data_IF_936881131707
#
_entry.id   IF_936881131707
#
_cell.length_a   1.000
_cell.length_b   1.000
_cell.length_c   1.000
_cell.angle_alpha   90.00
_cell.angle_beta   90.00
_cell.angle_gamma   90.00
#
_symmetry.space_group_name_H-M   'P 1'
#
loop_
_entity.id
_entity.type
_entity.pdbx_description
1 polymer ?
#
# COMPACT_ATOMS: atom_id res chain seq x y z
N UNK A 1 -0.65 -9.90 -11.56
CA UNK A 1 0.36 -11.89 -11.94
C UNK A 1 -0.42 -12.40 -10.79
N UNK A 2 -1.46 -13.33 -10.44
CA UNK A 2 -1.44 -14.30 -9.70
C UNK A 2 -0.51 -15.78 -9.36
N UNK A 3 0.23 -15.80 -8.43
CA UNK A 3 0.85 -16.88 -7.95
C UNK A 3 0.03 -17.62 -6.71
N UNK A 4 0.39 -19.12 -6.74
CA UNK A 4 -0.09 -19.66 -5.56
C UNK A 4 0.21 -18.98 -4.25
N UNK A 5 1.46 -18.41 -4.12
CA UNK A 5 1.71 -17.69 -2.99
C UNK A 5 1.39 -16.08 -2.31
N UNK A 6 1.92 -15.54 -3.90
CA UNK A 6 1.92 -14.34 -3.79
C UNK A 6 1.22 -13.34 -4.68
N UNK A 7 0.25 -12.55 -4.33
CA UNK A 7 -0.27 -11.72 -5.55
C UNK A 7 -0.39 -10.10 -5.05
N UNK A 8 -0.52 -9.65 -6.65
CA UNK A 8 -0.31 -7.94 -6.85
C UNK A 8 -1.58 -6.92 -7.69
N UNK A 9 -2.01 -6.59 -6.58
CA UNK A 9 -2.91 -5.23 -7.23
C UNK A 9 -2.02 -4.14 -7.59
N UNK A 10 -2.35 -3.59 -8.78
CA UNK A 10 -1.54 -2.57 -9.47
C UNK A 10 -2.26 -1.40 -9.02
N UNK A 11 -1.36 -0.42 -9.43
CA UNK A 11 -1.45 1.12 -8.95
C UNK A 11 -3.10 1.70 -9.39
N UNK A 12 -3.20 1.02 -10.92
CA UNK A 12 -4.03 1.65 -12.48
C UNK A 12 -5.56 0.37 -12.50
N UNK A 13 -6.66 0.63 -12.29
CA UNK A 13 -7.50 -0.44 -12.14
C UNK A 13 -7.96 -0.34 -13.70
N UNK A 14 -7.90 0.90 -14.49
CA UNK A 14 -7.92 0.90 -16.07
C UNK A 14 -7.34 0.15 -16.64
N UNK A 15 -5.71 0.25 -16.37
CA UNK A 15 -4.71 -0.67 -17.30
C UNK A 15 -4.54 -2.10 -17.03
N UNK A 16 -5.31 -2.63 -15.79
CA UNK A 16 -4.76 -3.83 -15.46
C UNK A 16 -5.90 -4.65 -15.91
N UNK A 17 -7.43 -4.34 -16.28
CA UNK A 17 -8.22 -5.43 -16.84
C UNK A 17 -8.24 -5.00 -18.50
N UNK A 18 -8.23 -6.20 -19.05
CA UNK A 18 -8.85 -6.23 -20.98
C UNK A 18 -9.70 -5.58 -20.82
N UNK A 19 -9.67 -4.34 -21.79
CA UNK A 19 -11.44 -3.48 -21.86
C UNK A 19 -12.51 -4.62 -22.97
N UNK A 20 -11.47 -5.21 -23.72
CA UNK A 20 -12.20 -6.06 -24.77
C UNK A 20 -12.85 -7.19 -24.51
N UNK A 21 -12.31 -8.05 -23.28
CA UNK A 21 -12.87 -9.49 -22.26
C UNK A 21 -13.66 -9.37 -21.51
N UNK A 22 -14.67 -9.98 -21.35
CA UNK A 22 -15.61 -10.07 -20.31
C UNK A 22 -14.81 -10.56 -19.11
N UNK A 23 -15.58 -9.56 -17.73
CA UNK A 23 -15.03 -9.95 -16.42
C UNK A 23 -15.00 -11.32 -16.64
N UNK A 24 -15.98 -12.65 -16.46
CA UNK A 24 -15.70 -13.63 -16.62
C UNK A 24 -14.78 -14.73 -17.08
N UNK A 25 -14.45 -14.10 -18.73
CA UNK A 25 -13.42 -14.76 -19.28
C UNK A 25 -12.26 -14.11 -18.20
N UNK A 26 -11.76 -13.40 -17.70
CA UNK A 26 -10.45 -13.11 -17.00
C UNK A 26 -10.32 -13.13 -16.07
N UNK A 27 -11.47 -14.02 -15.25
CA UNK A 27 -11.30 -14.25 -13.95
C UNK A 27 -11.13 -15.74 -13.75
N UNK A 28 -12.37 -16.41 -14.85
CA UNK A 28 -12.19 -18.10 -15.48
C UNK A 28 -10.61 -18.67 -15.92
N UNK A 29 -9.78 -17.63 -16.89
CA UNK A 29 -8.44 -17.60 -17.23
C UNK A 29 -7.99 -17.60 -15.73
N UNK A 30 -7.53 -17.18 -14.95
CA UNK A 30 -6.72 -17.56 -13.87
C UNK A 30 -7.08 -19.14 -13.35
N UNK A 31 -8.25 -19.28 -12.87
CA UNK A 31 -8.72 -20.68 -12.62
C UNK A 31 -8.56 -21.74 -12.83
N UNK A 32 -8.86 -21.67 -14.51
CA UNK A 32 -8.30 -22.67 -15.34
C UNK A 32 -6.89 -22.74 -15.50
N UNK A 33 -6.22 -21.90 -15.21
CA UNK A 33 -4.72 -21.48 -15.72
C UNK A 33 -4.08 -22.44 -14.48
N UNK A 34 -4.28 -21.41 -13.44
CA UNK A 34 -3.58 -21.61 -12.09
C UNK A 34 -4.16 -22.95 -11.21
N UNK A 35 -5.10 -23.13 -11.28
CA UNK A 35 -5.91 -24.14 -10.81
C UNK A 35 -6.60 -25.66 -11.59
N UNK A 36 -6.32 -25.40 -12.72
CA UNK A 36 -6.92 -26.96 -13.51
C UNK A 36 -8.27 -27.03 -13.39
N UNK A 37 -9.10 -25.54 -12.71
CA UNK A 37 -10.42 -26.17 -12.46
C UNK A 37 -11.13 -25.67 -14.05
N UNK A 38 -12.30 -26.77 -14.48
CA UNK A 38 -13.50 -26.72 -15.68
C UNK A 38 -13.76 -24.97 -15.94
N UNK A 39 -14.43 -24.99 -16.63
CA UNK A 39 -15.17 -23.93 -16.57
C UNK A 39 -16.63 -23.24 -16.22
N UNK A 40 -17.24 -24.35 -15.90
CA UNK A 40 -18.01 -24.36 -14.81
C UNK A 40 -17.80 -24.45 -13.67
N UNK A 41 -16.54 -25.20 -12.96
CA UNK A 41 -16.32 -24.68 -11.63
C UNK A 41 -15.29 -23.78 -11.29
N UNK A 42 -14.64 -22.90 -12.31
CA UNK A 42 -14.19 -21.44 -12.77
C UNK A 42 -15.43 -20.47 -12.67
N UNK A 43 -16.14 -20.66 -12.98
CA UNK A 43 -17.62 -19.71 -13.27
C UNK A 43 -18.37 -19.38 -11.86
N UNK A 44 -18.34 -20.85 -11.28
CA UNK A 44 -18.93 -20.76 -9.93
C UNK A 44 -17.98 -20.30 -9.02
N UNK A 45 -16.78 -20.31 -8.97
CA UNK A 45 -15.80 -19.99 -7.96
C UNK A 45 -15.79 -18.57 -8.25
N UNK A 46 -15.76 -17.83 -9.82
CA UNK A 46 -15.69 -16.06 -9.92
C UNK A 46 -16.90 -15.53 -9.32
N UNK A 47 -17.63 -16.06 -9.32
CA UNK A 47 -19.30 -15.40 -8.71
C UNK A 47 -18.84 -15.34 -7.32
N UNK A 48 -18.59 -16.33 -7.02
CA UNK A 48 -18.35 -16.51 -5.28
C UNK A 48 -17.44 -15.04 -4.73
N UNK A 49 -16.43 -15.29 -5.53
CA UNK A 49 -15.23 -14.44 -5.17
C UNK A 49 -15.39 -12.56 -6.00
N UNK A 50 -16.71 -12.39 -6.14
CA UNK A 50 -17.10 -11.25 -6.71
C UNK A 50 -18.12 -10.83 -5.53
N UNK A 51 -18.90 -11.81 -5.12
CA UNK A 51 -19.58 -12.06 -3.85
C UNK A 51 -18.93 -11.47 -2.79
N UNK A 52 -18.03 -11.97 -2.62
CA UNK A 52 -16.97 -11.97 -1.18
C UNK A 52 -16.64 -10.08 -1.61
N UNK A 53 -16.27 -9.88 -2.61
CA UNK A 53 -15.74 -8.28 -2.68
C UNK A 53 -16.81 -7.71 -3.16
N UNK A 54 -18.04 -7.61 -2.80
CA UNK A 54 -19.39 -6.87 -2.76
C UNK A 54 -19.48 -6.10 -3.56
N UNK A 55 -19.52 -7.02 -5.12
CA UNK A 55 -19.67 -6.60 -5.97
C UNK A 55 -21.46 -7.05 -6.39
N UNK A 56 -22.36 -6.38 -6.15
CA UNK A 56 -23.97 -6.14 -5.90
C UNK A 56 -23.86 -6.81 -7.55
N UNK A 57 -25.18 -7.68 -7.32
CA UNK A 57 -25.39 -8.97 -8.35
C UNK A 57 -24.71 -9.32 -9.16
N UNK A 58 -23.59 -10.22 -8.46
CA UNK A 58 -22.44 -10.67 -9.08
C UNK A 58 -22.30 -11.35 -10.20
N UNK A 59 -23.64 -12.24 -10.25
CA UNK A 59 -24.03 -13.16 -10.84
C UNK A 59 -24.80 -12.48 -12.57
N UNK A 60 -24.98 -11.73 -12.59
CA UNK A 60 -25.66 -11.00 -13.56
C UNK A 60 -24.52 -9.90 -14.39
N UNK A 61 -24.03 -9.59 -13.11
CA UNK A 61 -22.40 -8.53 -13.99
C UNK A 61 -21.25 -9.35 -14.62
N UNK A 62 -20.88 -10.85 -13.86
CA UNK A 62 -19.80 -11.21 -14.65
C UNK A 62 -20.13 -11.59 -16.24
N UNK A 63 -20.95 -11.33 -17.25
CA UNK A 63 -20.47 -11.19 -18.08
C UNK A 63 -20.69 -10.06 -18.38
N UNK A 64 -20.45 -8.69 -17.94
CA UNK A 64 -20.15 -7.74 -18.53
C UNK A 64 -18.70 -7.30 -19.05
N UNK A 65 -18.45 -6.40 -19.64
CA UNK A 65 -17.04 -5.72 -19.91
C UNK A 65 -16.83 -4.90 -18.53
N UNK A 66 -15.35 -4.38 -18.68
CA UNK A 66 -14.85 -3.80 -17.53
C UNK A 66 -15.33 -1.96 -17.78
N UNK A 67 -15.50 -1.78 -19.44
CA UNK A 67 -16.24 -0.25 -18.84
C UNK A 67 -18.03 -0.25 -18.33
N UNK A 68 -18.28 -1.15 -18.55
CA UNK A 68 -20.03 -1.44 -17.84
C UNK A 68 -19.99 -0.85 -16.49
N UNK A 69 -18.32 -1.44 -15.57
CA UNK A 69 -18.23 -1.12 -13.80
C UNK A 69 -17.25 0.14 -13.97
N UNK A 70 -18.26 0.71 -12.72
CA UNK A 70 -17.45 2.16 -11.97
C UNK A 70 -16.21 2.19 -11.30
N UNK A 71 -15.35 3.04 -11.33
CA UNK A 71 -13.88 2.52 -11.06
C UNK A 71 -13.83 2.10 -9.56
N UNK A 72 -14.73 2.19 -8.97
CA UNK A 72 -14.68 1.25 -7.65
C UNK A 72 -14.68 -0.06 -7.70
N UNK A 73 -16.29 -0.54 -8.68
CA UNK A 73 -16.46 -1.79 -8.45
C UNK A 73 -15.02 -2.55 -9.66
N UNK A 74 -14.40 -1.78 -9.99
CA UNK A 74 -13.45 -2.25 -11.44
C UNK A 74 -12.28 -2.26 -10.50
N UNK A 75 -12.00 -1.76 -9.36
CA UNK A 75 -10.95 -1.89 -8.47
C UNK A 75 -11.17 -3.60 -7.63
N UNK A 76 -12.36 -3.43 -7.26
CA UNK A 76 -12.99 -4.57 -6.51
C UNK A 76 -13.24 -5.83 -7.26
N UNK A 77 -13.14 -5.92 -8.78
CA UNK A 77 -12.95 -6.92 -9.98
C UNK A 77 -11.35 -7.21 -9.59
N UNK A 78 -10.66 -6.41 -9.77
CA UNK A 78 -8.78 -6.70 -9.60
C UNK A 78 -8.49 -7.29 -8.19
N UNK A 79 -9.32 -6.58 -7.10
CA UNK A 79 -8.95 -7.50 -5.72
C UNK A 79 -9.44 -8.66 -5.85
N UNK A 80 -10.55 -8.93 -6.75
CA UNK A 80 -11.23 -10.58 -6.74
C UNK A 80 -10.08 -11.51 -7.60
N UNK A 81 -10.03 -10.72 -8.21
CA UNK A 81 -8.65 -11.61 -9.22
C UNK A 81 -7.61 -11.79 -8.73
N UNK A 82 -6.62 -11.32 -8.01
CA UNK A 82 -6.04 -11.46 -7.59
C UNK A 82 -6.23 -12.27 -5.85
N UNK A 83 -6.92 -12.74 -5.62
CA UNK A 83 -7.66 -13.12 -4.22
C UNK A 83 -7.76 -14.74 -5.01
N UNK A 84 -8.50 -15.16 -6.04
CA UNK A 84 -8.54 -16.26 -6.71
C UNK A 84 -8.05 -17.26 -6.63
N UNK A 85 -6.41 -17.30 -6.73
CA UNK A 85 -5.35 -18.31 -5.98
C UNK A 85 -5.30 -18.20 -4.68
N UNK A 86 -6.07 -17.95 -3.64
CA UNK A 86 -6.16 -17.59 -2.15
C UNK A 86 -4.59 -17.87 -2.21
N UNK A 87 -3.78 -16.22 -2.69
CA UNK A 87 -2.17 -16.09 -2.13
C UNK A 87 -2.73 -15.88 -0.61
N UNK A 88 -0.85 -15.99 -0.29
CA UNK A 88 -0.60 -16.18 1.59
C UNK A 88 0.01 -14.83 1.94
N UNK A 89 0.26 -13.81 0.40
CA UNK A 89 0.55 -12.71 0.36
C UNK A 89 0.03 -11.68 -0.51
N UNK A 90 -0.79 -10.85 -0.04
CA UNK A 90 -1.54 -9.51 -1.08
C UNK A 90 -0.29 -8.25 -0.77
N UNK A 91 -0.23 -7.94 -2.00
CA UNK A 91 0.62 -6.29 -2.23
C UNK A 91 -0.26 -5.86 -3.02
N UNK A 92 -0.43 -4.51 -1.97
CA UNK A 92 -1.42 -4.22 -3.04
C UNK A 92 -0.78 -2.36 -3.14
N UNK A 93 -0.50 -2.11 -4.81
CA UNK A 93 0.52 -0.58 -4.99
C UNK A 93 -0.36 0.38 -5.15
N UNK A 94 -0.51 1.54 -4.10
CA UNK A 94 -1.53 2.64 -4.24
C UNK A 94 -2.98 2.21 -5.08
N UNK A 95 -3.78 0.95 -4.20
CA UNK A 95 -4.94 0.46 -4.69
C UNK A 95 -6.09 1.52 -3.93
N UNK A 96 -5.98 2.69 -4.10
CA UNK A 96 -7.20 3.76 -3.72
C UNK A 96 -6.56 4.94 -4.63
N UNK A 97 -6.06 5.20 -4.94
CA UNK A 97 -5.25 6.32 -6.13
C UNK A 97 -6.04 6.04 -6.95
N UNK A 98 -6.67 7.56 -7.39
CA UNK A 98 -7.88 8.01 -8.07
C UNK A 98 -9.05 7.57 -7.64
N UNK A 99 -9.52 7.01 -6.72
CA UNK A 99 -10.62 7.06 -6.16
C UNK A 99 -11.62 8.11 -4.88
N UNK A 100 -12.49 8.69 -4.69
CA UNK A 100 -13.34 9.10 -3.89
C UNK A 100 -13.34 8.34 -2.79
N UNK A 101 -13.04 9.91 -1.68
CA UNK A 101 -12.59 9.80 -0.07
C UNK A 101 -13.44 8.31 0.45
N UNK A 102 -15.34 8.21 -0.07
CA UNK A 102 -15.57 7.19 0.01
C UNK A 102 -15.70 5.61 -0.34
N UNK A 103 -15.10 5.53 -1.27
CA UNK A 103 -14.94 4.48 -2.35
C UNK A 103 -13.45 4.11 -2.03
N UNK A 104 -12.58 4.96 -1.07
CA UNK A 104 -11.29 4.73 -0.12
C UNK A 104 -11.33 3.92 0.53
N UNK A 105 -12.49 4.41 1.65
CA UNK A 105 -12.67 3.70 2.50
C UNK A 105 -13.73 2.45 3.34
N UNK A 106 -14.30 2.44 2.03
CA UNK A 106 -14.71 1.19 1.49
C UNK A 106 -13.91 -0.21 1.14
N UNK A 107 -12.64 0.46 -0.08
CA UNK A 107 -11.89 -0.41 -0.41
C UNK A 107 -10.87 -0.85 1.05
N UNK A 108 -10.45 0.11 1.93
CA UNK A 108 -9.66 -0.09 2.98
C UNK A 108 -10.99 -0.89 3.90
N UNK A 109 -11.92 -1.16 4.38
CA UNK A 109 -12.36 -2.12 5.24
C UNK A 109 -12.64 -3.63 4.47
N UNK A 110 -12.84 -3.55 2.95
CA UNK A 110 -13.00 -4.61 2.43
C UNK A 110 -11.24 -5.25 2.73
N UNK A 111 -10.07 -4.78 2.66
CA UNK A 111 -9.33 -5.53 2.94
C UNK A 111 -9.02 -6.03 4.25
N UNK A 112 -9.48 -5.46 5.30
CA UNK A 112 -9.42 -5.41 6.78
C UNK A 112 -10.86 -7.54 6.71
N UNK A 113 -11.96 -7.02 6.18
CA UNK A 113 -12.63 -8.52 5.87
C UNK A 113 -11.88 -9.54 4.82
N UNK A 114 -11.44 -9.58 4.02
CA UNK A 114 -10.59 -10.04 3.29
C UNK A 114 -9.11 -10.87 4.05
N UNK A 115 -8.51 -9.48 4.81
CA UNK A 115 -7.09 -10.89 5.96
C UNK A 115 -7.73 -11.49 6.60
N UNK A 116 -9.05 -10.93 7.45
CA UNK A 116 -9.81 -12.21 8.36
C UNK A 116 -10.51 -13.51 7.49
N UNK A 117 -10.98 -13.29 6.10
CA UNK A 117 -11.76 -14.36 5.92
C UNK A 117 -10.49 -15.66 5.19
N UNK A 118 -9.66 -14.65 4.55
CA UNK A 118 -8.46 -15.42 3.69
C UNK A 118 -7.46 -15.48 4.20
N UNK A 119 -7.10 -15.17 5.22
CA UNK A 119 -5.62 -15.00 6.11
C UNK A 119 -4.91 -14.52 5.60
N UNK A 120 -4.86 -14.15 4.53
CA UNK A 120 -3.73 -13.32 4.03
C UNK A 120 -3.43 -12.19 4.34
N UNK A 121 -1.89 -12.50 4.37
CA UNK A 121 -1.35 -11.00 4.84
C UNK A 121 -1.28 -9.77 3.67
N UNK A 122 -1.28 -8.78 4.11
CA UNK A 122 -1.33 -7.34 3.30
C UNK A 122 -0.10 -6.72 3.26
N UNK A 123 0.83 -6.81 2.69
CA UNK A 123 1.61 -5.30 1.93
C UNK A 123 0.76 -4.26 1.27
N UNK A 124 0.71 -3.22 1.89
CA UNK A 124 -0.13 -2.04 1.80
C UNK A 124 1.15 -0.91 1.61
N UNK A 125 1.01 -0.69 0.43
CA UNK A 125 2.26 0.33 -0.35
C UNK A 125 1.52 1.55 -0.60
N UNK A 126 1.53 2.61 -0.03
CA UNK A 126 0.50 4.31 -0.14
C UNK A 126 1.48 5.07 0.56
N UNK A 127 1.41 6.34 -0.45
CA UNK A 127 1.80 7.77 0.62
C UNK A 127 0.54 8.03 1.52
N UNK A 128 -0.73 7.35 1.69
CA UNK A 128 -1.37 8.02 2.37
C UNK A 128 -1.16 7.45 3.81
N UNK A 129 -0.89 8.57 4.64
CA UNK A 129 -0.33 7.71 6.35
C UNK A 129 -1.85 7.46 6.74
N UNK A 130 -2.94 8.47 7.16
CA UNK A 130 -4.36 8.53 7.58
C UNK A 130 -4.49 6.64 6.85
N UNK A 131 -4.55 6.22 5.84
CA UNK A 131 -4.67 4.80 5.66
C UNK A 131 -3.61 4.02 6.61
N UNK A 132 -2.47 4.55 6.64
CA UNK A 132 -1.69 3.20 7.36
C UNK A 132 -1.90 3.70 8.55
N UNK A 133 -2.13 4.49 9.17
CA UNK A 133 -2.44 4.43 10.67
C UNK A 133 -3.65 3.20 11.21
N UNK A 134 -4.49 3.35 9.69
CA UNK A 134 -6.02 2.82 10.23
C UNK A 134 -5.79 1.63 9.80
N UNK A 135 -4.76 0.53 9.16
CA UNK A 135 -5.01 -0.70 8.27
C UNK A 135 -3.82 -1.21 8.76
N UNK A 136 -2.82 -0.74 9.05
CA UNK A 136 -1.36 -1.54 9.26
C UNK A 136 -1.30 -1.54 10.59
N UNK A 137 -0.49 -2.58 11.02
CA UNK A 137 -0.24 -2.89 12.19
C UNK A 137 1.68 -2.17 12.50
N UNK A 138 2.08 -2.66 11.26
CA UNK A 138 3.43 -1.99 11.19
C UNK A 138 3.60 -1.44 10.00
N UNK A 139 4.68 -0.56 10.50
CA UNK A 139 4.81 0.33 9.16
C UNK A 139 6.37 0.53 8.77
N UNK A 140 6.83 1.00 7.52
CA UNK A 140 8.38 0.97 6.90
C UNK A 140 8.18 2.18 5.92
N UNK A 141 8.52 3.49 6.75
CA UNK A 141 9.11 4.34 5.90
C UNK A 141 9.95 4.33 4.97
N UNK A 142 10.20 4.89 3.36
CA UNK A 142 11.10 4.61 2.35
C UNK A 142 11.06 6.40 2.03
N UNK A 143 12.25 6.71 1.61
CA UNK A 143 12.70 7.69 1.03
C UNK A 143 14.24 7.24 -0.11
N UNK A 144 13.35 7.45 -1.21
CA UNK A 144 14.83 7.71 -1.94
C UNK A 144 14.85 5.90 -2.03
N UNK A 145 14.48 5.13 -2.14
CA UNK A 145 14.82 3.50 -2.15
C UNK A 145 15.58 3.06 -0.76
N UNK A 146 15.47 3.93 0.11
CA UNK A 146 15.93 3.11 1.43
C UNK A 146 15.34 3.88 2.28
N UNK A 147 15.34 2.38 3.69
CA UNK A 147 14.69 2.68 4.36
C UNK A 147 14.98 3.29 5.23
N UNK A 148 14.26 4.58 6.06
CA UNK A 148 14.38 5.34 6.99
C UNK A 148 14.18 5.16 8.43
N UNK A 149 12.73 4.62 8.29
CA UNK A 149 12.21 4.22 9.67
C UNK A 149 11.34 2.40 9.81
N UNK A 150 11.12 1.88 10.39
CA UNK A 150 10.49 0.68 10.49
C UNK A 150 10.12 0.14 11.81
N UNK A 151 8.63 0.08 12.14
CA UNK A 151 8.44 -0.25 13.53
C UNK A 151 7.06 -0.15 13.62
N UNK A 152 6.19 -0.48 15.09
CA UNK A 152 4.72 -0.98 14.80
C UNK A 152 4.51 0.66 14.71
N UNK A 153 2.81 0.69 14.06
CA UNK A 153 2.65 1.70 13.18
C UNK A 153 2.05 2.80 14.11
N UNK A 154 1.68 2.19 15.85
CA UNK A 154 1.33 2.92 16.53
C UNK A 154 2.81 3.83 17.20
N UNK A 155 3.73 3.29 16.96
CA UNK A 155 5.29 3.97 17.86
C UNK A 155 5.51 4.70 16.82
N UNK A 156 5.34 4.44 15.48
CA UNK A 156 6.01 6.22 14.27
C UNK A 156 5.31 6.51 14.34
N UNK A 157 3.40 6.55 14.39
CA UNK A 157 2.93 7.97 14.42
C UNK A 157 2.76 8.76 16.07
N UNK A 158 3.08 8.05 17.24
CA UNK A 158 3.66 8.84 18.08
C UNK A 158 4.90 9.05 18.96
N UNK A 159 5.94 8.21 18.26
CA UNK A 159 7.68 8.51 18.89
C UNK A 159 8.07 8.50 17.08
N UNK A 160 7.70 9.31 16.15
CA UNK A 160 8.61 9.06 15.25
C UNK A 160 10.00 9.35 15.83
N UNK A 161 10.96 8.33 15.31
CA UNK A 161 12.59 8.88 15.43
C UNK A 161 13.87 9.00 14.41
N UNK A 162 12.87 9.49 13.21
CA UNK A 162 13.80 9.95 11.90
C UNK A 162 13.35 11.23 11.69
N UNK A 163 13.74 12.22 10.79
CA UNK A 163 13.86 13.41 10.77
C UNK A 163 12.44 13.50 9.47
N UNK A 164 12.95 12.64 8.71
CA UNK A 164 12.18 12.54 7.69
C UNK A 164 10.33 12.16 7.66
N UNK A 165 10.59 11.25 8.95
CA UNK A 165 8.89 10.75 9.23
C UNK A 165 8.32 11.83 10.08
N UNK A 166 9.11 12.40 10.76
CA UNK A 166 8.93 13.78 11.67
C UNK A 166 7.85 14.62 10.31
N UNK A 167 8.80 15.43 9.46
CA UNK A 167 8.45 16.02 8.31
C UNK A 167 7.35 15.09 7.80
N UNK A 168 6.84 14.06 7.39
CA UNK A 168 5.83 13.48 6.95
C UNK A 168 4.50 13.55 7.72
N UNK A 169 4.49 13.40 9.02
CA UNK A 169 3.47 13.16 9.72
C UNK A 169 3.20 14.75 10.21
N UNK A 170 4.18 16.11 10.19
CA UNK A 170 3.87 17.24 10.60
C UNK A 170 3.40 17.83 9.24
N UNK A 171 3.49 17.46 7.95
CA UNK A 171 2.97 17.51 7.38
C UNK A 171 1.35 17.39 6.94
N UNK A 172 1.15 16.27 7.57
CA UNK A 172 -0.49 15.61 7.62
C UNK A 172 -1.40 16.57 7.92
N UNK A 173 -2.47 17.26 6.93
CA UNK A 173 -3.69 18.01 7.70
C UNK A 173 -4.21 16.96 8.60
N UNK A 174 -4.18 17.84 10.39
CA UNK A 174 -4.93 17.04 11.19
C UNK A 174 -6.43 18.26 11.43
N UNK A 175 -7.59 17.18 11.83
CA UNK A 175 -8.81 18.09 12.22
C UNK A 175 -9.21 18.81 13.12
N UNK A 176 -8.52 18.80 14.05
CA UNK A 176 -8.38 19.07 15.63
C UNK A 176 -7.37 20.47 15.56
N UNK A 177 -6.60 21.16 14.19
CA UNK A 177 -6.13 22.17 14.72
C UNK A 177 -6.39 23.18 13.55
N UNK A 178 -6.77 23.97 13.68
CA UNK A 178 -6.91 25.35 12.63
C UNK A 178 -5.74 25.52 12.14
N UNK A 179 -5.17 25.71 10.46
CA UNK A 179 -3.70 25.99 10.43
C UNK A 179 -3.67 27.03 9.93
N UNK A 180 -3.41 27.98 9.85
CA UNK A 180 -2.63 29.50 8.90
C UNK A 180 -1.93 28.70 7.99
N UNK A 181 -1.27 27.48 7.97
CA UNK A 181 0.11 27.41 6.73
C UNK A 181 -0.06 25.62 7.09
N UNK A 182 0.12 24.82 6.34
CA UNK A 182 0.78 23.61 6.53
C UNK A 182 1.97 23.62 6.13
N UNK A 183 2.50 23.26 7.15
CA UNK A 183 4.31 22.52 7.25
C UNK A 183 4.66 21.77 6.11
N UNK A 184 5.58 22.08 5.45
CA UNK A 184 5.85 21.16 4.15
C UNK A 184 7.69 20.82 4.57
N UNK A 185 7.84 20.00 3.86
CA UNK A 185 9.45 18.80 3.98
C UNK A 185 10.01 20.11 2.74
N UNK A 186 11.28 21.10 3.37
CA UNK A 186 11.40 22.09 2.41
C UNK A 186 12.63 21.36 1.40
N UNK A 187 12.78 21.78 0.03
CA UNK A 187 13.98 21.47 -1.14
C UNK A 187 13.55 20.08 -1.78
N UNK A 188 13.88 19.73 -2.86
CA UNK A 188 13.39 18.84 -3.98
C UNK A 188 13.85 17.55 -3.45
N UNK A 189 13.22 16.37 -3.59
CA UNK A 189 13.86 15.22 -3.39
C UNK A 189 14.67 14.68 -4.64
N UNK A 190 16.03 13.90 -3.58
CA UNK A 190 17.49 13.87 -4.43
C UNK A 190 17.39 13.25 -5.99
N UNK A 191 18.45 13.49 -7.06
CA UNK A 191 18.04 13.06 -8.18
C UNK A 191 18.31 11.10 -8.25
N UNK A 192 17.74 10.21 -8.48
CA UNK A 192 17.43 8.93 -8.37
C UNK A 192 18.80 8.37 -9.10
N UNK A 193 19.27 9.32 -10.20
CA UNK A 193 20.16 9.04 -11.54
C UNK A 193 21.57 9.16 -10.52
N UNK A 194 21.78 10.23 -9.55
CA UNK A 194 23.23 10.34 -9.33
C UNK A 194 23.32 9.17 -7.58
N UNK A 195 24.54 8.72 -7.91
CA UNK A 195 25.23 7.79 -6.33
C UNK A 195 25.13 9.06 -5.24
N UNK A 196 23.85 8.39 -4.18
CA UNK A 196 24.00 8.99 -3.05
C UNK A 196 25.17 8.21 -1.98
N UNK A 197 26.36 8.74 -1.39
CA UNK A 197 27.24 8.53 -0.40
C UNK A 197 27.23 8.60 0.68
N UNK A 198 25.87 9.34 1.25
CA UNK A 198 25.82 9.02 2.66
C UNK A 198 23.77 8.70 2.57
N UNK A 199 23.85 9.82 3.80
CA UNK A 199 21.91 9.62 3.78
C UNK A 199 21.32 10.27 2.68
N UNK A 200 20.04 9.73 1.67
CA UNK A 200 19.32 10.19 0.75
C UNK A 200 18.78 11.30 1.70
N UNK A 201 18.68 11.42 2.89
CA UNK A 201 17.35 12.86 3.46
C UNK A 201 18.44 13.70 3.44
N UNK A 202 19.99 13.65 3.69
CA UNK A 202 20.60 14.79 4.07
C UNK A 202 20.76 16.34 3.40
N UNK A 203 20.47 16.26 2.35
CA UNK A 203 20.35 17.86 1.97
C UNK A 203 18.84 18.58 2.38
N UNK A 204 18.08 17.56 2.72
CA UNK A 204 16.60 18.59 3.24
C UNK A 204 16.64 18.17 4.62
N UNK A 205 17.37 17.61 5.39
CA UNK A 205 17.45 17.56 6.89
C UNK A 205 17.46 18.50 7.97
N UNK A 206 16.89 18.91 8.71
CA UNK A 206 17.03 20.30 9.12
C UNK A 206 17.89 19.72 10.53
N UNK A 207 18.11 18.43 10.69
CA UNK A 207 19.42 18.13 11.77
C UNK A 207 20.35 17.83 11.27
N UNK A 208 20.69 18.04 9.91
CA UNK A 208 21.84 17.40 8.96
C UNK A 208 23.53 17.73 9.51
N UNK A 209 24.12 16.87 10.08
CA UNK A 209 25.61 16.56 10.79
C UNK A 209 26.26 16.40 9.43
N UNK A 210 27.70 17.06 8.93
CA UNK A 210 28.81 16.21 8.09
C UNK A 210 28.45 14.95 7.72
N UNK A 211 28.66 13.98 8.68
CA UNK A 211 28.86 12.66 9.04
C UNK A 211 27.58 11.86 7.76
N UNK A 212 26.56 12.98 7.98
CA UNK A 212 25.17 12.47 6.86
C UNK A 212 25.60 12.57 5.36
N UNK A 213 26.45 13.35 5.00
CA UNK A 213 26.98 13.80 3.45
C UNK A 213 27.56 12.48 2.71
N UNK A 214 28.19 12.28 3.83
CA UNK A 214 29.37 10.81 3.26
C UNK A 214 29.66 9.25 3.87
N UNK A 215 28.40 9.13 4.83
CA UNK A 215 28.34 7.56 5.62
C UNK A 215 26.85 7.08 5.35
N UNK A 216 26.59 6.55 4.72
CA UNK A 216 24.89 5.82 4.60
C UNK A 216 25.04 5.50 6.21
N UNK A 217 23.89 5.85 6.85
CA UNK A 217 23.43 5.35 7.73
C UNK A 217 22.69 4.12 8.32
N UNK A 218 23.25 2.83 8.81
CA UNK A 218 22.83 2.16 8.89
C UNK A 218 21.41 1.83 9.86
N UNK A 219 20.37 0.92 9.41
CA UNK A 219 19.20 0.48 10.14
C UNK A 219 19.22 -0.35 11.25
N UNK A 220 19.11 0.48 12.77
CA UNK A 220 19.08 0.06 13.94
C UNK A 220 18.37 0.77 14.78
N UNK A 221 18.36 -0.56 15.99
CA UNK A 221 17.24 -0.72 17.13
C UNK A 221 17.03 1.06 17.80
N UNK A 222 15.77 1.82 18.04
CA UNK A 222 16.11 3.11 18.39
C UNK A 222 16.33 2.28 20.07
N UNK A 223 15.78 1.93 20.48
CA UNK A 223 15.88 1.40 22.18
C UNK A 223 15.58 -0.33 22.44
N UNK A 224 16.37 -0.75 23.61
CA UNK A 224 15.85 -1.80 23.49
C UNK A 224 14.37 -2.31 24.19
N UNK A 225 13.80 -1.90 24.20
CA UNK A 225 12.58 -1.82 24.71
C UNK A 225 11.29 -2.04 23.22
N UNK A 226 11.70 -1.27 22.35
CA UNK A 226 10.86 -1.20 21.25
C UNK A 226 11.21 -2.11 19.91
N UNK A 227 10.10 -2.28 18.95
CA UNK A 227 10.93 -3.15 17.77
C UNK A 227 11.00 -1.71 16.51
N UNK A 228 11.11 -0.81 17.10
CA UNK A 228 11.17 0.35 16.04
C UNK A 228 13.12 0.23 15.97
N UNK A 229 13.11 0.48 14.29
CA UNK A 229 14.56 0.62 13.89
C UNK A 229 14.60 2.06 13.14
N UNK A 230 15.72 2.50 12.88
CA UNK A 230 15.85 3.57 12.43
C UNK A 230 17.07 3.84 11.36
N UNK A 231 16.85 4.47 10.21
CA UNK A 231 18.89 4.61 9.62
C UNK A 231 19.32 6.22 9.49
N UNK A 232 19.42 6.14 10.57
CA UNK A 232 19.78 7.83 11.45
C UNK A 232 21.32 8.30 12.28
N UNK A 233 22.08 9.10 11.71
CA UNK A 233 23.18 9.53 12.85
C UNK A 233 23.21 10.05 13.84
N UNK A 234 21.64 11.07 13.61
CA UNK A 234 21.54 11.45 14.99
C UNK A 234 20.97 11.09 16.41
N UNK A 235 21.69 10.84 17.54
CA UNK A 235 20.79 10.20 18.54
C UNK A 235 19.61 10.36 18.97
N UNK A 236 19.33 9.28 19.56
CA UNK A 236 17.46 9.35 19.85
C UNK A 236 17.70 9.95 21.08
N UNK A 237 16.20 11.40 20.83
CA UNK A 237 16.29 12.17 21.91
C UNK A 237 16.72 13.59 21.42
N UNK A 238 17.59 13.88 20.59
CA UNK A 238 18.33 15.24 19.92
C UNK A 238 17.66 15.01 18.68
N UNK A 239 16.54 14.81 18.33
CA UNK A 239 15.78 15.36 17.00
C UNK A 239 14.10 16.11 17.81
#
# INVERSE_FOLDING_TARGET
>A
MATKKISIIFQDPMTSLNPYMRISDQLNEVLIHHKGMSNNEAMKESIRMLDAVKIPEAKNRISMFPHEFSGGMRQRVMIAMSLLCRPDILIADEPTTALDVTVQAQIMDLFKDIQKEFRTSLILITHNMGIVAGTCSKTLVLYAGKVMEYGLTRDIFHQPSHPYTIGLLEAMPRLDKEYEVLKTIPGNPPNMMEAHQGCPFCSRCPSAIDKCSNIPPILEMVNKNTQQQRSCHIPFGDL
#
